data_IF_197737806156
#
_entry.id   IF_197737806156
#
_cell.length_a   1.000
_cell.length_b   1.000
_cell.length_c   1.000
_cell.angle_alpha   90.00
_cell.angle_beta   90.00
_cell.angle_gamma   90.00
#
_symmetry.space_group_name_H-M   'P 1'
#
loop_
_entity.id
_entity.type
_entity.pdbx_description
1 polymer ?
#
# COMPACT_ATOMS: atom_id res chain seq x y z
N UNK A 1 -33.93 -19.98 -27.24
CA UNK A 1 -33.51 -18.78 -28.29
C UNK A 1 -32.45 -19.42 -28.67
N UNK A 2 -31.38 -19.55 -30.10
CA UNK A 2 -30.47 -19.56 -30.37
C UNK A 2 -29.63 -18.59 -29.99
N UNK A 3 -28.36 -18.24 -28.98
CA UNK A 3 -27.73 -17.51 -28.41
C UNK A 3 -26.84 -17.22 -29.50
N UNK A 4 -26.66 -15.76 -30.46
CA UNK A 4 -26.16 -15.99 -31.85
C UNK A 4 -24.38 -15.72 -31.25
N UNK A 5 -23.39 -15.46 -32.13
CA UNK A 5 -22.35 -15.36 -31.69
C UNK A 5 -22.07 -13.68 -31.70
N UNK A 6 -22.62 -13.20 -32.46
CA UNK A 6 -22.64 -11.55 -32.23
C UNK A 6 -22.98 -11.02 -30.97
N UNK A 7 -24.11 -11.97 -30.38
CA UNK A 7 -24.88 -11.24 -28.86
C UNK A 7 -23.75 -11.56 -27.73
N UNK A 8 -23.07 -13.07 -28.03
CA UNK A 8 -21.86 -13.20 -26.99
C UNK A 8 -20.62 -12.01 -27.28
N UNK A 9 -20.50 -11.69 -28.15
CA UNK A 9 -19.58 -10.91 -28.22
C UNK A 9 -19.71 -9.36 -27.90
N UNK A 10 -21.13 -9.18 -28.16
CA UNK A 10 -21.73 -8.08 -27.59
C UNK A 10 -21.82 -7.79 -26.13
N UNK A 11 -22.03 -8.93 -25.46
CA UNK A 11 -22.27 -8.38 -23.86
C UNK A 11 -20.97 -9.10 -23.32
N UNK A 12 -19.52 -9.64 -24.44
CA UNK A 12 -18.67 -9.71 -24.01
C UNK A 12 -17.63 -7.99 -24.08
N UNK A 13 -17.95 -7.60 -25.34
CA UNK A 13 -17.83 -6.14 -24.86
C UNK A 13 -18.04 -5.44 -23.68
N UNK A 14 -19.88 -5.41 -23.33
CA UNK A 14 -20.46 -5.00 -22.43
C UNK A 14 -19.68 -4.88 -20.90
N UNK A 15 -19.22 -6.64 -21.09
CA UNK A 15 -18.79 -6.68 -19.19
C UNK A 15 -17.33 -6.73 -19.10
N UNK A 16 -17.22 -7.30 -20.14
CA UNK A 16 -15.37 -7.62 -20.13
C UNK A 16 -15.03 -9.18 -19.83
N UNK A 17 -16.00 -9.80 -19.72
CA UNK A 17 -16.21 -11.04 -18.97
C UNK A 17 -15.15 -11.95 -20.22
N UNK A 18 -15.20 -13.43 -19.86
CA UNK A 18 -14.69 -14.41 -21.05
C UNK A 18 -15.49 -14.99 -22.05
N UNK A 19 -15.75 -15.13 -23.11
CA UNK A 19 -16.22 -15.44 -24.25
C UNK A 19 -17.69 -16.72 -23.88
N UNK A 20 -17.09 -17.29 -23.39
CA UNK A 20 -17.21 -18.94 -23.05
C UNK A 20 -18.34 -18.01 -21.64
N UNK A 21 -18.21 -17.43 -20.63
CA UNK A 21 -18.54 -17.60 -19.34
C UNK A 21 -19.93 -16.35 -20.19
N UNK A 22 -19.73 -15.31 -21.07
CA UNK A 22 -20.88 -14.64 -21.94
C UNK A 22 -21.91 -15.41 -22.39
N UNK A 23 -21.03 -16.56 -23.14
CA UNK A 23 -22.21 -17.45 -24.03
C UNK A 23 -23.03 -18.58 -22.51
N UNK A 24 -22.65 -18.78 -21.60
CA UNK A 24 -23.47 -19.51 -20.65
C UNK A 24 -24.25 -18.54 -19.95
N UNK A 25 -23.95 -17.25 -19.62
CA UNK A 25 -24.66 -16.43 -18.83
C UNK A 25 -26.57 -15.61 -19.75
N UNK A 26 -25.43 -16.01 -21.23
CA UNK A 26 -26.85 -15.41 -22.25
C UNK A 26 -27.91 -16.83 -22.28
N UNK A 27 -27.37 -18.17 -22.13
CA UNK A 27 -27.65 -19.51 -22.54
C UNK A 27 -28.68 -19.55 -21.12
N UNK A 28 -28.24 -19.17 -19.72
CA UNK A 28 -28.95 -19.13 -18.37
C UNK A 28 -30.19 -18.27 -18.66
N UNK A 29 -29.90 -16.82 -19.26
CA UNK A 29 -30.84 -15.82 -19.35
C UNK A 29 -31.52 -16.17 -19.93
N UNK A 30 -31.76 -16.74 -21.00
CA UNK A 30 -32.44 -16.98 -22.26
C UNK A 30 -32.58 -16.11 -23.47
N UNK A 31 -31.06 -15.25 -23.53
CA UNK A 31 -30.98 -14.17 -24.29
C UNK A 31 -31.14 -12.60 -23.58
N UNK A 32 -31.66 -12.85 -22.25
CA UNK A 32 -31.64 -11.40 -21.65
C UNK A 32 -30.42 -10.93 -21.23
N UNK A 33 -30.08 -9.67 -21.56
CA UNK A 33 -28.59 -9.52 -21.25
C UNK A 33 -28.73 -8.56 -19.75
N UNK A 34 -29.87 -7.93 -19.49
CA UNK A 34 -29.82 -7.49 -18.46
C UNK A 34 -29.43 -8.70 -17.04
N UNK A 35 -29.84 -9.75 -17.20
CA UNK A 35 -30.32 -11.14 -16.55
C UNK A 35 -28.71 -11.77 -16.96
N UNK A 36 -28.04 -11.61 -17.72
CA UNK A 36 -26.81 -12.24 -18.07
C UNK A 36 -25.83 -11.27 -17.39
N UNK A 37 -25.93 -10.33 -17.34
CA UNK A 37 -25.16 -9.69 -16.68
C UNK A 37 -24.98 -9.64 -15.79
N UNK A 38 -26.09 -9.85 -15.02
CA UNK A 38 -26.57 -10.17 -13.33
C UNK A 38 -25.98 -11.55 -12.92
N UNK A 39 -26.05 -12.70 -13.87
CA UNK A 39 -25.40 -14.05 -13.78
C UNK A 39 -24.29 -13.69 -13.48
N UNK A 40 -23.39 -12.91 -14.64
CA UNK A 40 -22.06 -12.55 -14.55
C UNK A 40 -21.25 -12.60 -13.93
N UNK A 41 -22.04 -10.95 -12.76
CA UNK A 41 -21.72 -10.39 -11.30
C UNK A 41 -21.71 -11.87 -10.22
N UNK A 42 -22.82 -12.46 -10.04
CA UNK A 42 -22.90 -13.67 -9.48
C UNK A 42 -21.78 -14.20 -9.14
N UNK A 43 -21.70 -14.61 -10.70
CA UNK A 43 -20.55 -15.55 -10.62
C UNK A 43 -18.91 -15.07 -10.43
N UNK A 44 -18.70 -13.82 -10.65
CA UNK A 44 -17.68 -12.65 -10.08
C UNK A 44 -17.61 -12.95 -8.48
N UNK A 45 -18.66 -13.14 -7.64
CA UNK A 45 -19.09 -12.91 -6.44
C UNK A 45 -18.18 -14.45 -5.80
N UNK A 46 -19.02 -15.54 -6.41
CA UNK A 46 -18.83 -16.83 -6.08
C UNK A 46 -17.00 -17.00 -6.43
N UNK A 47 -16.49 -16.45 -7.69
CA UNK A 47 -15.09 -16.35 -7.60
C UNK A 47 -14.32 -15.77 -6.17
N UNK A 48 -15.08 -14.56 -6.50
CA UNK A 48 -14.01 -13.82 -4.99
C UNK A 48 -14.37 -14.87 -3.67
N UNK A 49 -15.49 -15.66 -3.38
CA UNK A 49 -15.52 -16.35 -1.99
C UNK A 49 -14.97 -17.46 -2.13
N UNK A 50 -15.01 -18.11 -3.33
CA UNK A 50 -13.89 -19.10 -3.62
C UNK A 50 -12.23 -18.99 -3.23
N UNK A 51 -11.88 -17.67 -4.13
CA UNK A 51 -10.34 -17.26 -3.59
C UNK A 51 -10.03 -16.07 -2.51
N UNK A 52 -11.41 -16.11 -1.18
CA UNK A 52 -10.62 -15.35 -0.43
C UNK A 52 -9.44 -15.62 0.37
N UNK A 53 -9.07 -17.08 1.14
CA UNK A 53 -8.09 -17.62 1.13
C UNK A 53 -6.73 -17.49 0.66
N UNK A 54 -6.73 -17.13 -0.62
CA UNK A 54 -5.57 -16.77 -2.02
C UNK A 54 -4.78 -15.95 -1.28
N UNK A 55 -3.36 -16.10 -1.13
CA UNK A 55 -2.57 -15.07 -1.22
C UNK A 55 -2.60 -13.75 -2.25
N UNK A 56 -2.21 -12.66 -2.39
CA UNK A 56 -1.81 -11.46 -2.94
C UNK A 56 -0.45 -10.63 -3.09
N UNK A 57 0.13 -11.22 -3.53
CA UNK A 57 1.64 -11.19 -3.13
C UNK A 57 2.41 -10.29 -4.05
N UNK A 58 1.56 -10.13 -5.32
CA UNK A 58 1.49 -9.27 -6.15
C UNK A 58 0.46 -8.14 -6.26
N UNK A 59 0.87 -7.07 -7.31
CA UNK A 59 0.45 -5.65 -7.26
C UNK A 59 0.87 -4.90 -7.43
N UNK A 60 0.12 -3.91 -7.36
CA UNK A 60 1.03 -2.45 -7.93
C UNK A 60 0.27 -1.06 -6.39
N UNK A 61 1.25 0.03 -5.92
CA UNK A 61 1.21 0.65 -5.18
C UNK A 61 0.93 2.03 -6.33
N UNK A 62 0.10 3.22 -6.02
CA UNK A 62 -0.83 4.12 -6.70
C UNK A 62 -0.75 5.24 -5.66
N UNK A 63 -0.16 6.60 -5.84
CA UNK A 63 0.53 7.66 -5.02
C UNK A 63 -0.15 8.55 -5.80
N UNK A 64 -1.24 9.78 -5.22
CA UNK A 64 -1.34 10.76 -6.10
C UNK A 64 -0.76 12.08 -4.61
N UNK A 65 -0.48 13.23 -4.91
CA UNK A 65 -0.10 14.30 -4.12
C UNK A 65 -0.29 15.38 -4.79
N UNK A 66 -0.96 15.81 -3.87
CA UNK A 66 -1.87 17.43 -4.21
C UNK A 66 -0.32 18.18 -4.98
N UNK A 67 -1.05 19.06 -5.53
CA UNK A 67 -0.54 20.01 -6.43
C UNK A 67 0.44 21.30 -4.84
N UNK A 68 -0.76 21.57 -4.01
CA UNK A 68 0.38 22.44 -3.30
C UNK A 68 1.49 21.48 -2.21
N UNK A 69 1.38 20.21 -2.38
CA UNK A 69 2.40 19.71 -1.89
C UNK A 69 2.22 19.29 -0.36
N UNK A 70 1.08 19.98 -0.15
CA UNK A 70 0.13 19.35 1.43
C UNK A 70 -0.64 18.18 2.50
N UNK A 71 -0.71 17.59 0.89
CA UNK A 71 -1.44 16.49 1.23
C UNK A 71 -0.66 15.01 0.22
N UNK A 72 -0.62 14.16 0.73
CA UNK A 72 -0.81 12.59 -0.33
C UNK A 72 -1.39 11.86 -0.22
N UNK A 73 -1.83 10.69 -0.77
CA UNK A 73 -2.71 9.83 -0.95
C UNK A 73 -2.10 8.13 -1.39
N UNK A 74 -2.03 7.68 -0.64
CA UNK A 74 -1.27 6.23 -1.49
C UNK A 74 -2.43 5.22 -1.37
N UNK A 75 -2.74 4.23 -1.99
CA UNK A 75 -3.16 2.61 -2.01
C UNK A 75 -2.04 1.55 -2.31
N UNK A 76 -2.46 0.33 -2.03
CA UNK A 76 -1.70 -1.00 -2.44
C UNK A 76 -3.22 -1.70 -3.21
N UNK A 77 -3.33 -1.79 -4.91
CA UNK A 77 -4.08 -2.57 -4.75
C UNK A 77 -3.23 -4.13 -5.33
N UNK A 78 -3.63 -5.24 -4.56
CA UNK A 78 -3.14 -6.38 -4.68
C UNK A 78 -3.94 -7.34 -5.63
N UNK A 79 -2.84 -8.36 -6.38
CA UNK A 79 -3.32 -9.42 -7.14
C UNK A 79 -2.58 -10.90 -6.63
N UNK A 80 -2.98 -11.78 -7.45
CA UNK A 80 -2.10 -13.15 -7.50
C UNK A 80 -1.09 -13.16 -7.85
N UNK A 81 -1.28 -12.27 -9.51
CA UNK A 81 -0.06 -12.72 -10.11
C UNK A 81 0.54 -11.28 -10.73
N UNK A 82 1.85 -11.20 -10.52
CA UNK A 82 2.75 -9.94 -12.04
C UNK A 82 1.82 -9.68 -13.12
N UNK A 83 1.12 -10.69 -13.91
CA UNK A 83 0.76 -10.54 -14.88
C UNK A 83 -0.65 -9.43 -15.06
N UNK A 84 -1.27 -9.88 -13.97
CA UNK A 84 -2.72 -8.58 -13.44
C UNK A 84 -1.88 -7.94 -12.69
N UNK A 85 -0.98 -7.33 -12.22
CA UNK A 85 -0.42 -6.15 -11.69
C UNK A 85 -0.72 -5.55 -13.14
N UNK A 86 -0.19 -5.41 -13.90
CA UNK A 86 0.28 -4.81 -15.15
C UNK A 86 -0.46 -4.53 -16.45
N UNK A 87 -1.93 -5.06 -16.13
CA UNK A 87 -3.09 -5.09 -16.76
C UNK A 87 -4.31 -4.20 -17.05
N UNK A 88 -4.14 -3.55 -17.74
CA UNK A 88 -5.09 -1.65 -17.83
C UNK A 88 -6.21 -1.74 -17.46
N UNK A 89 -7.00 -2.98 -17.15
CA UNK A 89 -8.18 -2.66 -16.35
C UNK A 89 -7.69 -2.97 -14.90
N UNK A 90 -6.68 -3.13 -14.67
CA UNK A 90 -6.24 -3.38 -13.32
C UNK A 90 -5.56 -1.76 -12.59
N UNK A 91 -4.84 -1.53 -13.48
CA UNK A 91 -4.49 -0.20 -13.51
C UNK A 91 -5.29 1.29 -13.25
N UNK A 92 -6.26 0.92 -14.49
CA UNK A 92 -7.24 1.98 -14.49
C UNK A 92 -8.23 2.09 -13.01
N UNK A 93 -8.35 0.88 -12.17
CA UNK A 93 -9.19 0.70 -11.54
C UNK A 93 -8.67 1.27 -10.08
N UNK A 94 -7.09 0.84 -9.96
CA UNK A 94 -6.23 1.48 -9.02
C UNK A 94 -6.46 2.86 -9.26
N UNK A 95 -5.88 3.68 -10.18
CA UNK A 95 -6.07 5.21 -10.13
C UNK A 95 -7.82 5.36 -9.97
N UNK A 96 -8.72 4.86 -10.14
CA UNK A 96 -9.75 5.76 -10.08
C UNK A 96 -10.02 5.92 -8.61
N UNK A 97 -9.60 4.09 -7.97
CA UNK A 97 -9.74 4.10 -6.59
C UNK A 97 -8.77 4.76 -5.45
N UNK A 98 -7.74 5.64 -5.91
CA UNK A 98 -6.70 6.17 -5.60
C UNK A 98 -7.69 7.84 -5.61
N UNK A 99 -8.22 7.86 -6.75
CA UNK A 99 -8.42 9.18 -7.30
C UNK A 99 -9.62 9.35 -6.02
N UNK A 100 -11.02 8.75 -6.00
CA UNK A 100 -11.87 8.52 -4.80
C UNK A 100 -11.44 8.55 -3.36
N UNK A 101 -10.17 8.05 -3.00
CA UNK A 101 -9.55 8.28 -1.86
C UNK A 101 -9.17 9.55 -1.47
N UNK A 102 -8.56 9.60 -2.56
CA UNK A 102 -7.98 11.12 -2.63
C UNK A 102 -8.78 11.96 -1.96
N UNK A 103 -10.30 12.31 -2.97
CA UNK A 103 -11.55 13.41 -2.73
C UNK A 103 -12.26 13.28 -1.49
N UNK A 104 -12.21 11.66 -0.93
CA UNK A 104 -13.07 11.92 0.02
C UNK A 104 -12.73 11.80 1.38
N UNK A 105 -11.65 11.05 1.07
CA UNK A 105 -10.34 10.95 2.67
C UNK A 105 -11.21 10.07 3.90
N UNK A 106 -11.42 8.41 2.99
CA UNK A 106 -12.09 7.90 3.92
C UNK A 106 -11.28 7.60 5.23
N UNK A 107 -11.79 7.22 6.53
CA UNK A 107 -11.81 6.39 7.49
C UNK A 107 -10.34 5.57 7.66
N UNK A 108 -10.99 4.45 6.41
CA UNK A 108 -10.31 3.43 6.52
C UNK A 108 -10.83 2.46 5.37
N UNK A 109 -10.07 1.29 5.98
CA UNK A 109 -10.26 0.17 4.20
C UNK A 109 -11.30 0.11 3.56
N UNK A 110 -12.40 -0.26 4.65
CA UNK A 110 -13.69 -0.40 4.59
C UNK A 110 -14.81 0.85 4.29
N UNK A 111 -14.68 2.01 4.87
CA UNK A 111 -15.14 3.17 4.31
C UNK A 111 -14.67 3.51 2.69
N UNK A 112 -13.43 3.27 2.43
CA UNK A 112 -13.26 3.10 1.26
C UNK A 112 -13.54 2.47 0.37
N UNK A 113 -13.52 1.11 0.37
CA UNK A 113 -14.34 -0.09 -0.53
C UNK A 113 -16.01 0.15 -0.77
N UNK A 114 -16.35 1.01 0.31
CA UNK A 114 -17.86 1.13 0.42
C UNK A 114 -18.37 2.92 -0.33
N UNK A 115 -17.01 3.57 -0.81
CA UNK A 115 -17.08 4.55 -1.40
C UNK A 115 -17.46 4.38 -2.94
N UNK A 116 -18.38 5.37 -3.37
CA UNK A 116 -19.00 4.86 -5.15
C UNK A 116 -18.16 5.21 -6.29
N UNK A 117 -17.65 4.67 -7.53
CA UNK A 117 -16.90 5.31 -8.64
C UNK A 117 -18.52 4.83 -9.66
N UNK A 118 -18.54 5.84 -10.81
CA UNK A 118 -19.59 5.60 -10.99
C UNK A 118 -21.05 4.86 -10.86
N UNK A 119 -21.24 5.31 -9.64
CA UNK A 119 -22.57 4.79 -8.91
C UNK A 119 -22.90 3.54 -8.58
N UNK A 120 -21.58 2.50 -8.01
CA UNK A 120 -21.08 0.78 -7.80
C UNK A 120 -19.94 1.57 -7.03
N UNK A 121 -20.84 0.96 -5.97
CA UNK A 121 -19.21 0.67 -5.00
C UNK A 121 -17.67 0.15 -5.15
N UNK A 122 -17.22 0.34 -4.96
CA UNK A 122 -15.33 0.26 -5.51
C UNK A 122 -15.06 -1.91 -5.12
N UNK A 123 -15.64 -2.15 -3.95
CA UNK A 123 -16.16 -3.71 -3.79
C UNK A 123 -16.96 -4.08 -4.86
N UNK A 124 -17.72 -3.63 -5.20
CA UNK A 124 -18.39 -4.17 -6.39
C UNK A 124 -17.64 -3.88 -8.05
N UNK A 125 -16.85 -3.18 -7.71
CA UNK A 125 -15.77 -3.29 -9.09
C UNK A 125 -14.50 -4.09 -8.74
N UNK A 126 -14.02 -4.26 -7.49
CA UNK A 126 -13.18 -5.16 -7.80
C UNK A 126 -13.70 -6.45 -7.73
N UNK A 127 -14.79 -6.95 -7.75
CA UNK A 127 -15.73 -8.18 -7.51
C UNK A 127 -15.96 -8.29 -9.05
N UNK A 128 -16.37 -7.18 -9.63
CA UNK A 128 -16.29 -7.43 -11.65
C UNK A 128 -15.19 -7.67 -12.37
N UNK A 129 -13.96 -6.88 -11.57
CA UNK A 129 -12.89 -7.18 -12.18
C UNK A 129 -11.72 -8.91 -12.37
N UNK A 130 -12.35 -9.10 -10.54
CA UNK A 130 -12.04 -10.42 -10.21
C UNK A 130 -12.93 -11.44 -11.04
N UNK A 131 -13.74 -11.39 -11.47
CA UNK A 131 -15.07 -12.38 -12.38
C UNK A 131 -14.13 -12.17 -13.71
N UNK A 132 -13.75 -11.33 -14.74
CA UNK A 132 -13.15 -11.21 -15.51
C UNK A 132 -11.98 -11.60 -15.57
N UNK A 133 -11.23 -11.14 -14.70
CA UNK A 133 -9.50 -12.38 -14.17
C UNK A 133 -9.82 -13.34 -14.26
N UNK A 134 -10.56 -13.45 -13.27
CA UNK A 134 -10.20 -14.84 -12.01
C UNK A 134 -9.25 -14.96 -11.38
N UNK A 135 -8.69 -14.00 -11.03
CA UNK A 135 -7.72 -13.76 -9.82
C UNK A 135 -8.11 -13.00 -8.53
N UNK A 136 -7.92 -13.15 -6.84
CA UNK A 136 -8.26 -12.61 -6.04
C UNK A 136 -7.73 -11.21 -6.23
N UNK A 137 -8.15 -9.83 -6.31
CA UNK A 137 -7.90 -8.67 -5.97
C UNK A 137 -8.18 -7.64 -5.58
N UNK A 138 -7.60 -6.82 -4.67
CA UNK A 138 -7.58 -6.29 -3.27
C UNK A 138 -7.07 -5.00 -2.86
N UNK A 139 -7.91 -4.16 -2.05
CA UNK A 139 -7.34 -2.86 -1.63
C UNK A 139 -6.70 -3.21 -0.49
N UNK A 140 -5.26 -3.88 0.09
CA UNK A 140 -4.75 -3.69 0.87
C UNK A 140 -4.33 -3.00 1.95
N UNK A 141 -4.03 -1.72 1.20
CA UNK A 141 -3.78 -0.79 1.98
C UNK A 141 -4.22 0.44 2.03
N UNK A 142 -4.42 1.45 2.57
CA UNK A 142 -5.05 2.87 2.05
C UNK A 142 -4.28 3.74 3.44
N UNK A 143 -3.51 4.97 2.75
CA UNK A 143 -2.91 5.54 3.60
C UNK A 143 -2.93 7.31 3.15
N UNK A 144 -3.58 8.35 3.59
CA UNK A 144 -3.44 9.62 3.62
C UNK A 144 -2.86 10.29 4.53
N UNK A 145 -1.61 11.21 4.08
CA UNK A 145 -0.88 12.21 4.81
C UNK A 145 -1.55 13.78 4.77
N UNK A 146 -1.59 14.64 5.49
CA UNK A 146 -1.50 16.04 5.61
C UNK A 146 -0.33 16.07 6.41
N UNK A 147 0.00 17.20 5.69
CA UNK A 147 1.76 18.21 6.57
C UNK A 147 1.65 19.31 5.59
N UNK A 148 2.70 20.24 6.71
CA UNK A 148 3.35 21.80 5.66
C UNK A 148 3.67 21.42 4.49
N UNK A 149 4.87 20.18 4.14
CA UNK A 149 5.08 19.71 2.75
C UNK A 149 5.10 17.87 3.15
N UNK A 150 4.63 17.68 2.13
CA UNK A 150 4.64 15.67 2.11
C UNK A 150 5.45 15.56 0.74
N UNK A 151 5.98 14.92 1.22
CA UNK A 151 7.33 14.18 -0.17
C UNK A 151 6.58 12.52 -0.21
N UNK A 152 6.25 12.05 -1.54
CA UNK A 152 6.75 10.39 -2.06
C UNK A 152 7.68 10.21 -2.81
N UNK A 153 7.52 8.73 -2.66
CA UNK A 153 8.38 7.67 -3.20
C UNK A 153 7.76 6.63 -4.00
N UNK A 154 7.60 6.22 -5.09
CA UNK A 154 7.14 4.80 -5.65
C UNK A 154 8.00 4.73 -6.28
N UNK A 155 8.78 3.15 -5.49
CA UNK A 155 9.47 2.88 -6.45
C UNK A 155 9.43 1.68 -7.59
N UNK A 156 10.64 1.31 -8.81
CA UNK A 156 10.38 1.49 -9.56
C UNK A 156 9.67 0.02 -10.15
N UNK A 157 9.43 -1.17 -8.97
CA UNK A 157 8.96 -2.09 -9.17
C UNK A 157 7.43 -2.27 -9.32
N UNK A 158 6.73 -1.02 -8.67
CA UNK A 158 5.88 -0.66 -8.69
C UNK A 158 4.87 -1.24 -7.32
N UNK A 159 5.54 -1.70 -6.70
CA UNK A 159 5.30 -2.73 -4.76
C UNK A 159 5.57 -1.86 -3.67
N UNK A 160 6.52 -0.85 -4.10
CA UNK A 160 7.11 -0.06 -2.59
C UNK A 160 6.47 1.14 -2.96
N UNK A 161 5.84 2.01 -2.13
CA UNK A 161 5.26 3.13 -2.01
C UNK A 161 5.20 3.89 -0.39
N UNK A 162 6.07 4.87 -0.17
CA UNK A 162 6.46 5.84 0.42
C UNK A 162 5.53 7.63 0.20
N UNK A 163 5.24 7.61 1.87
CA UNK A 163 4.89 9.10 1.93
C UNK A 163 5.63 9.50 3.36
N UNK A 164 6.07 10.84 3.10
CA UNK A 164 6.66 11.27 4.26
C UNK A 164 6.34 12.76 4.28
N UNK A 165 5.33 13.16 6.19
CA UNK A 165 5.48 14.13 6.37
C UNK A 165 6.89 15.16 7.03
N UNK A 166 6.72 16.57 6.30
CA UNK A 166 7.58 17.69 6.74
C UNK A 166 7.01 18.68 7.35
N UNK A 167 7.88 19.06 8.15
CA UNK A 167 7.54 20.26 8.66
C UNK A 167 8.06 21.52 7.82
N UNK A 168 8.24 21.63 6.39
CA UNK A 168 8.73 22.06 5.73
C UNK A 168 7.85 22.87 4.58
N UNK A 169 8.56 23.98 3.79
CA UNK A 169 8.42 24.58 3.04
C UNK A 169 8.01 23.81 1.58
N UNK A 170 7.39 24.66 0.71
CA UNK A 170 7.27 24.16 -1.10
C UNK A 170 8.95 24.41 -1.62
N UNK A 171 9.93 24.77 -0.94
CA UNK A 171 11.34 24.89 -1.58
C UNK A 171 11.71 23.64 -1.97
N UNK A 172 12.55 24.20 -2.99
CA UNK A 172 13.18 23.15 -4.12
C UNK A 172 14.23 22.24 -3.36
N UNK A 173 14.74 22.49 -2.08
CA UNK A 173 15.69 21.89 -1.26
C UNK A 173 14.77 20.98 -0.28
N UNK A 174 13.66 21.79 0.05
CA UNK A 174 13.02 21.17 1.45
C UNK A 174 12.11 19.60 0.12
N UNK A 175 11.79 19.49 -1.03
CA UNK A 175 11.18 18.72 -2.01
C UNK A 175 12.68 17.70 -2.27
N UNK A 176 13.55 18.22 -2.27
CA UNK A 176 14.59 17.41 -2.99
C UNK A 176 15.00 16.23 -1.77
N UNK A 177 15.16 16.57 -0.25
CA UNK A 177 15.49 15.87 0.98
C UNK A 177 14.79 15.47 0.95
N UNK A 178 13.17 15.91 1.05
CA UNK A 178 12.14 14.52 1.29
C UNK A 178 12.24 13.72 0.58
N UNK A 179 12.19 14.16 -1.10
CA UNK A 179 12.38 12.45 -2.04
C UNK A 179 13.72 11.55 -1.72
N UNK A 180 14.63 12.18 -1.27
CA UNK A 180 15.64 11.66 -0.63
C UNK A 180 15.36 10.31 0.58
N UNK A 181 15.00 11.12 1.68
CA UNK A 181 14.53 10.32 2.81
C UNK A 181 13.23 9.39 2.43
N UNK A 182 11.96 9.23 0.95
CA UNK A 182 11.59 8.79 1.01
C UNK A 182 11.69 7.37 0.28
N UNK A 183 13.18 7.95 -0.23
CA UNK A 183 14.03 6.55 -0.93
C UNK A 183 14.76 6.08 0.40
N UNK A 184 15.02 6.24 0.93
CA UNK A 184 15.68 6.10 2.44
C UNK A 184 15.15 4.86 3.38
N UNK A 185 13.14 5.24 3.14
CA UNK A 185 12.97 4.34 4.09
C UNK A 185 12.26 3.72 3.22
N UNK A 186 12.24 3.47 1.99
CA UNK A 186 11.85 2.17 1.19
C UNK A 186 12.91 1.34 0.88
N UNK A 187 14.42 1.67 1.11
CA UNK A 187 15.12 0.73 1.10
C UNK A 187 15.69 0.16 2.46
N UNK A 188 15.44 0.89 3.89
CA UNK A 188 16.37 0.77 4.76
C UNK A 188 14.65 0.30 5.59
N UNK A 189 13.64 0.68 5.77
CA UNK A 189 12.67 0.30 6.33
C UNK A 189 12.75 0.33 7.85
N UNK A 190 13.15 1.86 8.36
CA UNK A 190 12.78 1.83 9.67
C UNK A 190 11.53 1.66 9.91
N UNK A 191 11.44 1.32 11.45
CA UNK A 191 10.27 1.45 12.55
C UNK A 191 9.46 2.19 12.85
N UNK A 192 10.09 3.63 12.97
CA UNK A 192 9.73 4.35 13.38
C UNK A 192 10.84 5.85 13.06
N UNK A 193 9.96 7.32 12.61
CA UNK A 193 11.24 8.31 13.21
C UNK A 193 12.25 7.84 14.03
N UNK A 194 12.20 7.97 14.89
CA UNK A 194 13.04 8.06 16.18
C UNK A 194 12.85 6.71 17.04
N UNK A 195 13.46 6.87 18.17
CA UNK A 195 13.08 6.16 19.29
C UNK A 195 11.78 5.96 20.23
N UNK A 196 10.91 7.45 20.25
CA UNK A 196 10.14 7.80 21.01
C UNK A 196 8.80 7.14 19.78
N UNK A 197 8.51 6.98 18.80
CA UNK A 197 7.85 6.44 18.00
C UNK A 197 7.75 5.21 17.83
N UNK A 198 8.83 4.16 18.25
CA UNK A 198 8.86 2.68 18.51
C UNK A 198 7.35 2.23 19.09
N UNK A 199 6.93 1.44 18.34
CA UNK A 199 5.80 0.33 19.52
C UNK A 199 6.52 -0.23 20.60
N UNK A 200 4.96 0.02 21.63
CA UNK A 200 5.96 -0.45 23.36
C UNK A 200 6.33 -1.90 23.25
N UNK A 201 5.43 -2.81 22.61
CA UNK A 201 5.19 -4.26 22.55
C UNK A 201 6.67 -4.44 21.56
N UNK A 202 7.21 -3.99 20.50
CA UNK A 202 8.03 -3.95 19.52
C UNK A 202 9.72 -3.67 20.90
N UNK A 203 9.02 -2.87 21.65
CA UNK A 203 10.51 -2.12 22.63
C UNK A 203 10.61 -3.46 23.95
N UNK A 204 9.82 -3.99 24.24
CA UNK A 204 9.50 -5.26 25.52
C UNK A 204 9.87 -6.40 24.41
N UNK A 205 9.38 -6.79 23.56
CA UNK A 205 10.19 -7.99 22.69
C UNK A 205 11.64 -7.57 22.42
N UNK A 206 12.58 -6.74 22.11
CA UNK A 206 13.37 -6.11 22.16
C UNK A 206 14.01 -6.57 23.29
N UNK A 207 13.89 -6.10 24.53
CA UNK A 207 14.83 -5.87 25.45
C UNK A 207 14.57 -7.49 25.83
N UNK A 208 13.35 -8.48 26.29
CA UNK A 208 13.33 -9.59 26.25
C UNK A 208 14.57 -10.49 25.43
N UNK A 209 14.64 -10.51 24.25
CA UNK A 209 14.99 -10.81 23.43
C UNK A 209 16.80 -10.35 23.67
N UNK A 210 17.66 -9.48 24.15
CA UNK A 210 18.38 -8.97 25.00
C UNK A 210 18.39 -9.56 26.34
N UNK A 211 18.07 -9.86 27.29
CA UNK A 211 17.55 -10.66 28.11
C UNK A 211 18.39 -11.85 27.97
N UNK A 212 17.46 -12.77 27.34
CA UNK A 212 17.62 -13.86 27.01
C UNK A 212 19.31 -14.48 26.20
N UNK A 213 19.74 -13.51 25.51
CA UNK A 213 21.27 -13.51 24.33
C UNK A 213 21.87 -13.74 26.00
N UNK A 214 21.82 -12.53 26.60
CA UNK A 214 22.91 -12.21 27.56
C UNK A 214 22.66 -13.25 28.75
N UNK A 215 21.73 -13.90 29.38
CA UNK A 215 21.71 -15.22 29.96
C UNK A 215 22.38 -16.33 29.29
N UNK A 216 22.36 -16.77 27.89
CA UNK A 216 22.83 -17.60 27.30
C UNK A 216 24.27 -17.56 27.15
N UNK A 217 25.20 -15.72 27.31
CA UNK A 217 25.89 -15.89 27.02
C UNK A 217 26.83 -15.98 28.57
N UNK A 218 25.92 -16.31 29.76
CA UNK A 218 26.51 -16.83 31.26
C UNK A 218 26.58 -15.52 31.89
N UNK A 219 25.88 -14.39 31.47
CA UNK A 219 26.07 -13.35 32.29
C UNK A 219 25.27 -13.13 33.92
N UNK A 220 25.61 -12.56 35.11
CA UNK A 220 24.96 -12.47 35.77
C UNK A 220 23.90 -11.86 35.67
N UNK A 221 22.99 -12.40 36.48
CA UNK A 221 21.04 -11.78 36.52
C UNK A 221 21.72 -10.33 36.86
N UNK A 222 22.08 -9.93 37.48
CA UNK A 222 22.26 -8.20 38.22
C UNK A 222 22.44 -7.31 37.15
N UNK A 223 23.11 -7.82 36.20
CA UNK A 223 23.46 -7.17 34.80
C UNK A 223 23.17 -7.45 33.56
N UNK A 224 22.18 -8.49 33.36
CA UNK A 224 21.44 -8.48 32.58
C UNK A 224 20.23 -7.29 32.09
N UNK A 225 19.56 -6.27 32.97
CA UNK A 225 18.97 -5.66 32.53
C UNK A 225 19.54 -4.21 31.59
N UNK A 226 20.86 -3.99 32.49
CA UNK A 226 21.55 -3.40 31.75
C UNK A 226 22.42 -3.71 29.99
N UNK A 227 22.12 -4.99 30.26
CA UNK A 227 22.96 -5.38 28.78
C UNK A 227 22.16 -5.44 27.62
N UNK A 228 20.14 -5.83 28.10
CA UNK A 228 19.52 -5.19 27.23
C UNK A 228 19.35 -4.20 27.03
N UNK A 229 18.96 -3.23 27.88
CA UNK A 229 19.27 -1.85 27.80
C UNK A 229 19.99 -1.18 26.91
N UNK A 230 21.17 -1.22 26.85
CA UNK A 230 22.25 -1.67 25.79
C UNK A 230 22.09 -2.26 24.60
N UNK A 231 21.49 -3.21 24.54
CA UNK A 231 21.12 -4.00 22.95
C UNK A 231 19.84 -3.17 22.47
N UNK A 232 18.50 -2.76 23.30
CA UNK A 232 17.75 -1.66 22.90
C UNK A 232 18.04 -0.60 21.98
N UNK A 233 19.04 0.06 22.75
CA UNK A 233 20.28 1.16 22.30
C UNK A 233 20.56 1.04 21.10
N UNK A 234 20.79 0.00 20.42
CA UNK A 234 21.46 -0.34 19.33
C UNK A 234 20.34 -0.12 18.47
N UNK A 235 19.66 -1.35 18.94
CA UNK A 235 18.46 -1.69 18.19
C UNK A 235 17.65 0.08 17.44
N UNK A 236 17.79 0.94 18.18
CA UNK A 236 16.96 2.22 18.21
C UNK A 236 18.27 2.50 16.95
N UNK A 237 19.24 2.69 17.02
CA UNK A 237 20.20 3.35 16.28
C UNK A 237 20.35 3.13 14.49
N UNK A 238 19.72 1.38 14.90
CA UNK A 238 19.70 0.82 13.29
C UNK A 238 18.23 0.93 12.86
N UNK A 239 17.25 0.70 13.76
CA UNK A 239 16.00 0.76 13.19
C UNK A 239 15.08 1.67 13.17
N UNK A 240 15.75 2.73 13.53
CA UNK A 240 14.92 4.61 13.51
C UNK A 240 15.97 5.50 12.33
N UNK A 241 14.36 6.04 11.50
CA UNK A 241 14.95 6.70 10.85
C UNK A 241 15.95 7.85 10.73
N UNK A 242 15.74 8.93 11.81
CA UNK A 242 17.25 9.50 12.13
C UNK A 242 18.39 9.30 12.61
N UNK A 243 18.89 8.14 12.83
CA UNK A 243 19.80 7.45 13.47
C UNK A 243 20.82 6.77 11.88
N UNK A 244 20.06 6.46 11.05
CA UNK A 244 20.49 5.62 9.57
C UNK A 244 20.92 6.61 9.17
N UNK A 245 22.38 5.72 8.60
CA UNK A 245 23.44 6.36 7.73
C UNK A 245 22.31 6.46 6.26
N UNK A 246 22.82 7.88 5.87
CA UNK A 246 22.03 8.27 4.95
C UNK A 246 22.53 7.41 3.28
N UNK A 247 21.92 6.33 2.28
CA UNK A 247 22.40 5.95 1.56
C UNK A 247 23.10 6.34 0.70
N UNK A 248 22.82 7.79 0.35
CA UNK A 248 23.69 8.59 -0.86
C UNK A 248 25.01 9.34 -0.27
N UNK A 249 24.98 9.79 1.05
CA UNK A 249 26.49 9.79 1.70
C UNK A 249 26.58 9.38 3.69
N UNK A 250 27.37 7.74 3.19
CA UNK A 250 27.21 6.59 5.11
C UNK A 250 27.99 8.18 5.74
N UNK A 251 28.83 9.40 5.52
CA UNK A 251 29.29 10.13 6.21
C UNK A 251 28.53 11.42 7.63
N UNK A 252 26.97 11.22 7.25
CA UNK A 252 25.95 11.29 7.24
C UNK A 252 24.76 10.55 7.88
N UNK A 253 23.81 10.81 9.25
CA UNK A 253 22.56 10.04 9.36
C UNK A 253 21.91 11.34 8.88
N UNK A 254 20.37 10.44 8.63
CA UNK A 254 19.28 11.66 8.24
C UNK A 254 18.85 12.58 8.87
N UNK A 255 19.36 12.69 10.14
CA UNK A 255 19.34 13.81 11.19
C UNK A 255 19.76 15.14 10.36
N UNK A 256 21.14 14.35 10.61
CA UNK A 256 22.43 15.47 9.63
C UNK A 256 21.55 16.20 8.59
N UNK A 257 21.50 15.45 7.51
CA UNK A 257 21.02 15.33 6.14
C UNK A 257 20.00 16.65 6.24
N UNK A 258 18.97 16.42 7.39
CA UNK A 258 18.30 17.56 7.38
C UNK A 258 17.84 19.20 8.05
N UNK A 259 19.29 18.91 8.74
CA UNK A 259 19.50 20.19 9.53
C UNK A 259 20.23 20.76 8.48
N UNK A 260 21.13 19.95 7.95
CA UNK A 260 22.37 21.13 6.74
C UNK A 260 21.16 21.47 5.58
N UNK A 261 19.82 20.83 5.50
CA UNK A 261 18.96 21.97 4.84
C UNK A 261 18.22 23.17 5.40
N UNK A 262 17.51 22.67 6.63
CA UNK A 262 17.00 23.34 7.93
C UNK A 262 17.12 23.20 9.15
N UNK A 263 18.01 23.73 10.14
CA UNK A 263 17.98 22.92 11.23
C UNK A 263 16.49 22.76 12.22
N UNK A 264 15.22 23.46 11.58
CA UNK A 264 14.37 23.43 12.19
C UNK A 264 13.13 22.21 11.17
N UNK A 265 14.05 21.92 10.33
CA UNK A 265 13.02 20.84 9.08
C UNK A 265 13.15 19.26 9.64
N UNK A 266 12.20 18.86 9.99
CA UNK A 266 11.98 17.72 11.15
C UNK A 266 10.69 16.61 10.03
N UNK A 267 10.91 15.02 10.27
CA UNK A 267 10.03 14.71 9.52
C UNK A 267 9.28 14.12 10.69
N UNK A 268 7.83 14.35 10.38
CA UNK A 268 6.49 14.53 11.89
C UNK A 268 6.51 12.80 11.56
N UNK A 269 6.20 12.07 10.31
CA UNK A 269 5.63 10.72 10.50
C UNK A 269 5.90 10.81 8.75
N UNK A 270 5.76 9.15 8.64
CA UNK A 270 5.81 8.56 7.36
C UNK A 270 4.92 7.12 7.33
N UNK A 271 4.49 6.76 6.27
CA UNK A 271 3.61 5.49 5.48
C UNK A 271 4.87 5.07 4.88
N UNK A 272 5.15 3.70 4.59
CA UNK A 272 5.86 2.65 3.86
C UNK A 272 4.65 1.40 3.95
N UNK A 273 4.72 1.64 2.72
CA UNK A 273 3.61 0.21 2.16
C UNK A 273 4.46 -0.51 1.07
N UNK A 274 4.48 -1.83 1.05
CA UNK A 274 4.95 -2.64 0.51
C UNK A 274 3.50 -3.90 0.17
N UNK A 275 4.20 -4.19 -1.23
CA UNK A 275 3.40 -5.25 -1.80
C UNK A 275 4.52 -6.46 -1.65
N UNK A 276 3.54 -7.92 -0.89
CA UNK A 276 4.50 -9.04 -0.98
C UNK A 276 4.98 -9.67 0.31
#
# INVERSE_FOLDING_TARGET
>A
MAISAQDVNKLRKMTGAGMMDCKKALQEANGDFDEAVTILRKKGQKISSKRADRATTEGAVFINEAEDGTQATLIALNCETDFVAKNEDFVNLGQAVLKTATDNAPADLAALKALAIDGRSIDEHLTDLMGKIGEKIEVSSFEQVKADKVASYRHANGKIGVLVALNGDNGDSVAEVGRDIAMQIAAMRPVSVDESGVPEDIKQRELEIGKEQARQEGKPENIIEKIAMGKLNKFYKENTLLHQQFVKDSSKNIKQVLADVNKDLKVDAFKLVVIG
#
